data_IF_324299740267
#
_entry.id   IF_324299740267
#
_cell.length_a   1.000
_cell.length_b   1.000
_cell.length_c   1.000
_cell.angle_alpha   90.00
_cell.angle_beta   90.00
_cell.angle_gamma   90.00
#
_symmetry.space_group_name_H-M   'P 1'
#
loop_
_entity.id
_entity.type
_entity.pdbx_description
1 polymer ?
#
# COMPACT_ATOMS: atom_id res chain seq x y z
N UNK A 1 4.65 -10.69 -22.50
CA UNK A 1 4.59 -11.30 -22.96
C UNK A 1 3.11 -11.97 -23.82
N UNK A 2 2.33 -11.29 -22.92
CA UNK A 2 0.95 -11.56 -23.72
C UNK A 2 0.38 -11.13 -24.80
N UNK A 3 1.12 -9.61 -24.98
CA UNK A 3 0.70 -9.30 -26.60
C UNK A 3 1.31 -9.98 -28.00
N UNK A 4 2.42 -10.68 -27.78
CA UNK A 4 2.79 -11.50 -28.66
C UNK A 4 2.02 -12.54 -28.79
N UNK A 5 1.67 -13.09 -27.80
CA UNK A 5 1.29 -14.74 -27.69
C UNK A 5 -0.35 -14.52 -28.28
N UNK A 6 -1.19 -13.14 -27.50
CA UNK A 6 -2.89 -13.65 -27.80
C UNK A 6 -3.01 -12.08 -28.30
N UNK A 7 -2.21 -11.27 -29.06
CA UNK A 7 -2.34 -10.32 -29.91
C UNK A 7 -3.01 -8.79 -28.84
N UNK A 8 -3.92 -7.93 -28.80
CA UNK A 8 -4.55 -6.75 -28.00
C UNK A 8 -5.02 -7.64 -26.88
N UNK A 9 -5.94 -8.46 -27.19
CA UNK A 9 -7.20 -8.91 -26.05
C UNK A 9 -6.88 -9.31 -24.69
N UNK A 10 -6.00 -10.13 -24.96
CA UNK A 10 -5.32 -10.40 -23.03
C UNK A 10 -4.73 -9.05 -22.53
N UNK A 11 -3.71 -8.22 -23.28
CA UNK A 11 -3.24 -7.50 -22.35
C UNK A 11 -4.64 -6.40 -21.86
N UNK A 12 -5.57 -6.11 -22.92
CA UNK A 12 -6.42 -5.46 -22.31
C UNK A 12 -7.60 -5.83 -20.85
N UNK A 13 -7.81 -7.16 -21.32
CA UNK A 13 -8.38 -7.87 -20.41
C UNK A 13 -7.68 -7.73 -19.34
N UNK A 14 -5.95 -8.35 -18.99
CA UNK A 14 -5.25 -8.26 -17.79
C UNK A 14 -5.25 -6.52 -17.21
N UNK A 15 -5.46 -5.71 -18.10
CA UNK A 15 -5.40 -3.70 -17.21
C UNK A 15 -6.89 -4.20 -16.81
N UNK A 16 -8.14 -4.46 -17.46
CA UNK A 16 -9.39 -4.29 -16.99
C UNK A 16 -9.32 -5.34 -15.47
N UNK A 17 -8.72 -6.39 -15.44
CA UNK A 17 -9.34 -7.13 -14.00
C UNK A 17 -7.86 -6.59 -13.16
N UNK A 18 -7.03 -6.04 -13.48
CA UNK A 18 -6.25 -5.62 -12.63
C UNK A 18 -6.73 -4.17 -11.96
N UNK A 19 -7.53 -3.32 -12.91
CA UNK A 19 -8.41 -2.22 -12.11
C UNK A 19 -9.56 -3.01 -11.41
N UNK A 20 -10.03 -3.41 -11.49
CA UNK A 20 -11.50 -3.67 -10.90
C UNK A 20 -10.68 -4.52 -9.65
N UNK A 21 -9.66 -5.38 -9.21
CA UNK A 21 -9.69 -5.67 -8.16
C UNK A 21 -8.86 -4.57 -7.20
N UNK A 22 -8.47 -3.82 -8.14
CA UNK A 22 -7.50 -2.80 -7.24
C UNK A 22 -8.87 -1.75 -6.82
N UNK A 23 -9.53 -1.43 -7.62
CA UNK A 23 -10.75 -0.41 -7.07
C UNK A 23 -11.78 -1.31 -6.06
N UNK A 24 -11.78 -2.44 -6.45
CA UNK A 24 -12.69 -3.48 -5.23
C UNK A 24 -12.07 -3.86 -3.89
N UNK A 25 -10.54 -3.52 -4.10
CA UNK A 25 -9.69 -3.78 -2.50
C UNK A 25 -10.24 -2.36 -2.28
N UNK A 26 -10.21 -1.06 -2.65
CA UNK A 26 -10.62 0.25 -2.25
C UNK A 26 -11.77 0.22 -1.34
N UNK A 27 -12.69 -1.08 -0.97
CA UNK A 27 -13.94 -1.26 -0.05
C UNK A 27 -13.49 -2.23 0.70
N UNK A 28 -12.83 -2.40 1.96
CA UNK A 28 -13.19 -3.73 2.73
C UNK A 28 -13.17 -3.04 4.02
N UNK A 29 -14.45 -3.77 4.63
CA UNK A 29 -15.04 -3.34 6.30
C UNK A 29 -13.67 -3.32 6.94
N UNK A 30 -13.42 -2.15 7.90
CA UNK A 30 -12.23 -2.11 8.76
C UNK A 30 -12.41 -3.32 9.94
N UNK A 31 -13.68 -3.92 10.33
CA UNK A 31 -13.54 -5.25 11.03
C UNK A 31 -13.17 -6.75 10.16
N UNK A 32 -12.54 -6.48 8.88
CA UNK A 32 -11.68 -7.82 8.33
C UNK A 32 -10.54 -7.36 7.94
N UNK A 33 -10.03 -6.27 8.68
CA UNK A 33 -8.40 -6.06 8.40
C UNK A 33 -7.93 -5.13 7.12
N UNK A 34 -6.46 -5.23 6.87
CA UNK A 34 -6.13 -4.62 5.61
C UNK A 34 -7.07 -5.59 4.75
N UNK A 35 -6.78 -4.69 3.65
CA UNK A 35 -6.91 -5.25 2.32
C UNK A 35 -6.24 -5.93 1.44
N UNK A 36 -6.21 -7.59 1.39
CA UNK A 36 -5.40 -8.82 1.17
C UNK A 36 -5.64 -8.62 -0.45
N UNK A 37 -4.19 -8.60 -1.03
CA UNK A 37 -3.18 -8.41 -2.47
C UNK A 37 -3.74 -9.83 -2.93
N UNK A 38 -4.54 -10.40 -2.71
CA UNK A 38 -4.20 -12.08 -3.01
C UNK A 38 -4.87 -11.87 -4.68
N UNK A 39 -5.53 -11.49 -5.24
CA UNK A 39 -6.36 -11.37 -6.53
C UNK A 39 -4.61 -10.78 -7.47
N UNK A 40 -4.56 -9.52 -6.55
CA UNK A 40 -3.51 -8.71 -7.46
C UNK A 40 -2.22 -9.63 -8.07
N UNK A 41 -2.08 -9.82 -6.49
CA UNK A 41 -0.86 -10.90 -7.02
C UNK A 41 -0.85 -12.28 -7.86
N UNK A 42 -1.93 -12.68 -8.02
CA UNK A 42 -2.23 -14.01 -8.77
C UNK A 42 -2.06 -13.09 -10.35
N UNK A 43 -2.47 -12.08 -10.71
CA UNK A 43 -2.97 -11.28 -11.99
C UNK A 43 -1.08 -11.00 -12.24
N UNK A 44 -0.31 -10.69 -11.59
CA UNK A 44 0.75 -10.32 -11.26
C UNK A 44 1.51 -11.46 -11.63
N UNK A 45 1.46 -13.13 -11.18
CA UNK A 45 2.41 -13.83 -11.96
C UNK A 45 3.20 -14.01 -10.09
N UNK A 46 2.86 -13.70 -8.80
CA UNK A 46 3.41 -13.25 -7.43
C UNK A 46 2.98 -13.57 -6.81
N UNK A 47 2.18 -14.78 -6.70
CA UNK A 47 1.31 -15.52 -5.83
C UNK A 47 2.03 -16.09 -5.18
N UNK A 48 3.35 -16.51 -5.74
CA UNK A 48 4.47 -17.84 -4.95
C UNK A 48 4.79 -17.33 -4.37
N UNK A 49 5.70 -15.52 -4.11
CA UNK A 49 6.76 -14.80 -3.87
C UNK A 49 6.24 -14.14 -2.48
N UNK A 50 7.22 -13.80 -1.68
CA UNK A 50 7.34 -12.63 -0.95
C UNK A 50 8.21 -11.56 -0.61
N UNK A 51 7.80 -10.71 -1.04
CA UNK A 51 8.95 -9.54 -0.53
C UNK A 51 9.09 -8.48 0.68
N UNK A 52 10.13 -7.95 1.26
CA UNK A 52 9.93 -7.13 2.14
C UNK A 52 8.88 -6.36 2.36
N UNK A 53 8.22 -5.66 1.34
CA UNK A 53 7.36 -4.42 1.10
C UNK A 53 5.90 -5.06 1.62
N UNK A 54 5.92 -6.86 1.20
CA UNK A 54 4.66 -7.49 1.59
C UNK A 54 4.15 -7.71 3.44
N UNK A 55 5.52 -7.98 3.78
CA UNK A 55 5.82 -7.89 5.35
C UNK A 55 5.49 -6.59 5.97
N UNK A 56 5.97 -5.99 6.05
CA UNK A 56 6.59 -4.37 6.47
C UNK A 56 5.76 -3.73 5.58
N UNK A 57 4.73 -3.63 5.25
CA UNK A 57 4.05 -2.61 4.32
C UNK A 57 3.57 -1.31 5.29
N UNK A 58 4.59 -0.37 4.24
CA UNK A 58 4.24 0.82 5.27
C UNK A 58 5.35 1.60 6.08
N UNK A 59 5.99 0.60 6.18
CA UNK A 59 7.24 0.63 7.54
C UNK A 59 9.08 1.36 6.95
N UNK A 60 8.80 1.32 5.32
CA UNK A 60 10.05 1.90 5.20
C UNK A 60 10.74 2.71 5.87
N UNK A 61 11.57 3.10 6.08
CA UNK A 61 12.45 3.75 7.16
C UNK A 61 12.10 5.26 7.64
N UNK A 62 11.32 5.58 6.77
CA UNK A 62 10.64 7.18 6.87
C UNK A 62 9.18 7.32 7.39
N UNK A 63 8.46 6.21 7.74
CA UNK A 63 7.47 6.00 7.92
C UNK A 63 7.01 5.31 9.22
N UNK A 64 7.95 5.05 10.06
CA UNK A 64 8.03 4.49 11.37
C UNK A 64 6.95 5.61 12.31
N UNK A 65 6.16 6.77 11.71
CA UNK A 65 5.61 7.63 12.39
C UNK A 65 3.95 7.68 11.76
N UNK A 66 3.48 6.87 10.96
CA UNK A 66 2.33 6.70 10.00
C UNK A 66 1.37 5.67 11.00
N UNK A 67 1.22 5.27 11.98
CA UNK A 67 0.40 4.29 12.01
C UNK A 67 -1.13 5.30 12.23
N UNK A 68 -1.95 4.06 11.32
CA UNK A 68 -3.93 5.08 11.48
C UNK A 68 -3.95 6.19 12.18
N UNK A 69 -5.23 7.02 12.24
CA UNK A 69 -5.40 8.12 13.12
C UNK A 69 -4.49 9.10 12.47
N UNK A 70 -4.99 10.26 11.48
CA UNK A 70 -3.69 11.07 10.69
C UNK A 70 -3.51 12.09 11.90
N UNK A 71 -2.26 11.98 12.60
CA UNK A 71 -1.53 13.05 12.79
C UNK A 71 -0.11 12.72 13.22
N UNK A 72 0.41 13.18 12.02
CA UNK A 72 1.69 12.75 12.14
C UNK A 72 2.36 13.77 13.54
N UNK A 73 2.90 13.35 14.52
CA UNK A 73 3.35 14.39 15.59
C UNK A 73 4.64 14.31 15.25
N UNK A 74 5.07 15.53 14.47
CA UNK A 74 6.10 16.02 14.24
C UNK A 74 7.20 15.87 15.66
N UNK A 75 8.00 14.59 15.62
CA UNK A 75 9.03 14.60 16.55
C UNK A 75 9.73 15.91 17.45
N UNK A 76 10.08 16.59 16.49
CA UNK A 76 10.61 17.64 16.77
C UNK A 76 9.99 18.94 17.22
N UNK A 77 8.64 18.84 16.91
CA UNK A 77 7.72 19.92 17.14
C UNK A 77 7.24 19.29 18.70
N UNK A 78 7.16 18.31 18.96
CA UNK A 78 6.54 18.03 20.03
C UNK A 78 7.97 17.87 21.36
N UNK A 79 9.53 17.92 20.81
CA UNK A 79 10.89 18.21 21.23
C UNK A 79 10.42 19.71 21.54
N UNK A 80 10.52 20.81 20.77
CA UNK A 80 10.37 21.77 20.85
C UNK A 80 9.51 22.54 21.67
N UNK A 81 7.97 21.77 21.61
CA UNK A 81 7.29 22.18 22.93
C UNK A 81 7.53 22.15 24.24
N UNK A 82 8.34 20.88 24.29
CA UNK A 82 8.26 20.11 25.96
C UNK A 82 9.93 20.64 26.17
N UNK A 83 11.08 20.89 25.33
CA UNK A 83 11.76 21.80 25.92
C UNK A 83 12.22 23.67 25.68
N UNK A 84 10.45 23.98 25.46
CA UNK A 84 10.26 25.45 25.64
C UNK A 84 11.17 26.42 24.66
N UNK A 85 11.71 25.93 23.63
CA UNK A 85 12.71 26.65 22.46
C UNK A 85 11.09 27.39 21.94
N UNK A 86 11.66 28.72 22.03
CA UNK A 86 11.08 29.89 21.40
C UNK A 86 10.19 31.14 22.22
N UNK A 87 10.52 30.42 24.04
CA UNK A 87 10.31 31.61 24.66
C UNK A 87 11.04 32.26 25.41
N UNK A 88 11.44 33.26 24.69
CA UNK A 88 12.49 34.68 24.76
C UNK A 88 11.47 35.78 24.10
#
# INVERSE_FOLDING_TARGET
MLRRTFGIAEPLRRGMELKLVRDADGFRPSALGAPGRVHEDILCGRDTEISWEDVYNGQDGLRLSSGGDGQGVGWMEEMERKVGMGKW
#
